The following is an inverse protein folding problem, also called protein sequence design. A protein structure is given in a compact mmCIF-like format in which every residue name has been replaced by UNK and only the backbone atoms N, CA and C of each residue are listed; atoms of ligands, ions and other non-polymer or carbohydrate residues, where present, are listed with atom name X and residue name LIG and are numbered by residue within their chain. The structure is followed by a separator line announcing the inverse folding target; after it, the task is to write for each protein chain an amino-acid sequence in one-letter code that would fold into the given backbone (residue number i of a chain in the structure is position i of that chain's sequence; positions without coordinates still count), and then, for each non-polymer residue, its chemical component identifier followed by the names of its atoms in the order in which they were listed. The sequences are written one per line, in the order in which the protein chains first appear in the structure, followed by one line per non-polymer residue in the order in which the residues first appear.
data_IF_905742927127
#
_entry.id   IF_905742927127
#
_cell.length_a   1.000
_cell.length_b   1.000
_cell.length_c   1.000
_cell.angle_alpha   90.00
_cell.angle_beta   90.00
_cell.angle_gamma   90.00
#
_symmetry.space_group_name_H-M   'P 1'
#
loop_
_entity.id
_entity.type
_entity.pdbx_description
1 polymer ?
#
# COMPACT_ATOMS: atom_id res chain seq x y z
N UNK A 1 -14.09 -17.66 -3.44
CA UNK A 1 -13.04 -17.63 -4.34
C UNK A 1 -11.73 -16.90 -4.01
N UNK A 2 -10.74 -17.79 -4.00
CA UNK A 2 -9.66 -17.28 -3.60
C UNK A 2 -8.94 -15.63 -4.34
N UNK A 3 -8.60 -14.80 -4.25
CA UNK A 3 -8.52 -13.25 -5.00
C UNK A 3 -7.35 -13.52 -5.79
N UNK A 4 -6.80 -13.13 -6.70
CA UNK A 4 -6.15 -13.58 -8.18
C UNK A 4 -5.15 -12.25 -7.79
N UNK A 5 -4.32 -13.17 -6.88
CA UNK A 5 -2.72 -12.10 -7.00
C UNK A 5 -1.72 -12.19 -7.87
N UNK A 6 -1.16 -11.16 -8.83
CA UNK A 6 0.22 -11.19 -9.54
C UNK A 6 1.51 -10.45 -8.35
N UNK A 7 2.41 -11.16 -8.86
CA UNK A 7 3.89 -10.58 -8.19
C UNK A 7 4.45 -10.17 -8.92
N UNK A 8 5.32 -9.59 -8.89
CA UNK A 8 6.51 -9.04 -9.88
C UNK A 8 7.53 -8.62 -8.65
N UNK A 9 8.50 -9.46 -8.52
CA UNK A 9 9.26 -9.27 -7.86
C UNK A 9 10.84 -9.56 -8.43
N UNK A 10 12.10 -8.73 -7.82
CA UNK A 10 13.40 -9.24 -8.05
C UNK A 10 13.69 -10.44 -7.87
N UNK A 11 14.63 -11.56 -8.18
CA UNK A 11 15.29 -13.03 -7.97
C UNK A 11 16.03 -12.87 -6.48
N UNK A 12 16.39 -11.58 -6.09
CA UNK A 12 17.27 -11.43 -4.96
C UNK A 12 16.39 -10.86 -4.23
N UNK A 13 16.57 -10.72 -2.51
CA UNK A 13 16.13 -10.22 -1.83
C UNK A 13 16.23 -8.90 -1.42
N UNK A 14 15.35 -8.01 -1.01
CA UNK A 14 15.58 -6.59 -0.89
C UNK A 14 15.58 -6.22 0.26
N UNK A 15 16.95 -5.87 0.83
CA UNK A 15 16.91 -5.90 2.49
C UNK A 15 16.53 -4.53 2.80
N UNK A 16 15.63 -4.02 4.18
CA UNK A 16 15.95 -2.98 4.80
C UNK A 16 15.51 -2.68 6.11
N UNK A 17 16.67 -2.00 6.97
CA UNK A 17 16.51 -1.92 8.17
C UNK A 17 15.01 -1.58 9.00
N UNK A 18 14.62 -2.10 10.03
CA UNK A 18 13.38 -1.84 10.67
C UNK A 18 12.81 -3.17 11.66
N UNK A 19 11.55 -2.71 12.05
CA UNK A 19 11.21 -3.49 12.97
C UNK A 19 10.13 -4.37 12.21
N UNK A 20 10.09 -5.41 11.88
CA UNK A 20 9.64 -6.70 11.13
C UNK A 20 8.09 -6.48 11.57
N UNK A 21 7.84 -6.76 12.60
CA UNK A 21 6.49 -6.86 13.37
C UNK A 21 5.76 -5.43 12.89
N UNK A 22 6.34 -3.81 12.74
CA UNK A 22 5.27 -3.15 12.15
C UNK A 22 5.18 -3.12 10.76
N UNK A 23 6.69 -3.29 9.65
CA UNK A 23 6.42 -3.55 8.39
C UNK A 23 5.66 -4.54 7.91
N UNK A 24 5.39 -5.62 8.80
CA UNK A 24 4.48 -7.15 8.20
C UNK A 24 3.06 -6.39 8.45
N UNK A 25 2.42 -5.65 9.12
CA UNK A 25 1.46 -4.92 9.70
C UNK A 25 1.34 -3.53 8.43
N UNK A 26 2.05 -3.10 8.11
CA UNK A 26 1.78 -1.71 7.56
C UNK A 26 1.25 -2.86 5.92
N UNK A 27 2.28 -3.44 5.34
CA UNK A 27 2.05 -4.34 4.26
C UNK A 27 0.99 -4.74 4.11
N UNK A 28 0.33 -5.59 5.50
CA UNK A 28 -0.81 -6.50 5.86
C UNK A 28 -1.99 -5.05 5.51
N UNK A 29 -1.79 -3.97 6.16
CA UNK A 29 -3.37 -2.80 5.81
C UNK A 29 -3.30 -2.48 4.71
N UNK A 30 -1.98 -2.71 4.26
CA UNK A 30 -2.42 -2.33 2.51
C UNK A 30 -2.68 -3.08 1.49
N UNK A 31 -2.90 -4.32 1.66
CA UNK A 31 -3.15 -5.85 1.19
C UNK A 31 -4.92 -5.89 1.26
N UNK A 32 -5.05 -5.72 2.50
CA UNK A 32 -6.54 -5.90 3.64
C UNK A 32 -7.32 -4.85 2.53
N UNK A 33 -6.58 -3.68 2.67
CA UNK A 33 -6.96 -2.37 1.53
C UNK A 33 -7.99 -3.08 0.29
N UNK A 34 -6.23 -3.39 -0.52
CA UNK A 34 -6.51 -3.25 -1.57
C UNK A 34 -8.06 -4.80 -1.90
N UNK A 35 -7.50 -6.22 -0.98
CA UNK A 35 -8.44 -6.84 -1.28
C UNK A 35 -9.90 -6.49 -0.90
N UNK A 36 -10.07 -5.49 -0.22
CA UNK A 36 -11.55 -5.02 0.61
C UNK A 36 -12.27 -3.53 -0.55
N UNK A 37 -11.44 -3.20 -1.29
CA UNK A 37 -11.75 -2.45 -2.34
C UNK A 37 -11.34 -2.14 -3.57
N UNK A 38 -10.42 -3.04 -4.03
CA UNK A 38 -10.23 -3.26 -5.11
C UNK A 38 -10.71 -3.91 -6.32
N UNK A 39 -11.58 -4.27 -6.07
CA UNK A 39 -13.26 -5.05 -7.08
C UNK A 39 -12.71 -6.34 -7.55
N UNK A 40 -13.01 -6.69 -8.61
CA UNK A 40 -12.64 -7.96 -8.94
C UNK A 40 -11.30 -8.01 -10.44
N UNK A 41 -10.90 -7.28 -10.08
CA UNK A 41 -9.98 -7.71 -10.63
C UNK A 41 -8.64 -8.05 -10.04
N UNK A 42 -7.16 -8.52 -10.30
CA UNK A 42 -6.21 -9.44 -9.97
C UNK A 42 -5.63 -7.93 -8.86
N UNK A 43 -5.41 -8.34 -8.05
CA UNK A 43 -4.32 -7.76 -7.16
C UNK A 43 -2.84 -7.57 -7.66
N UNK A 44 -2.25 -6.75 -7.88
CA UNK A 44 -0.95 -6.25 -8.23
C UNK A 44 -0.28 -6.61 -7.13
N UNK A 45 0.92 -6.81 -7.21
CA UNK A 45 2.02 -6.91 -5.85
C UNK A 45 3.48 -6.54 -6.78
N UNK A 46 4.28 -5.05 -6.94
CA UNK A 46 5.26 -5.78 -7.09
C UNK A 46 6.86 -5.21 -6.12
N UNK A 47 7.71 -5.44 -5.95
CA UNK A 47 8.67 -5.13 -5.35
C UNK A 47 10.09 -4.85 -6.50
N UNK A 48 10.62 -3.57 -6.53
CA UNK A 48 11.50 -3.07 -6.97
C UNK A 48 12.75 -2.52 -6.24
N UNK A 49 13.94 -2.03 -6.91
CA UNK A 49 14.93 -1.32 -6.46
C UNK A 49 15.14 -0.20 -7.43
N UNK A 50 15.02 0.99 -6.88
CA UNK A 50 15.25 2.41 -7.14
C UNK A 50 15.70 3.34 -6.76
N UNK A 51 17.10 3.95 -7.27
CA UNK A 51 17.86 4.97 -6.88
C UNK A 51 18.02 4.57 -5.43
N UNK A 52 18.56 3.18 -4.62
CA UNK A 52 18.99 3.25 -3.80
C UNK A 52 17.94 2.63 -2.49
N UNK A 53 16.70 2.27 -3.09
CA UNK A 53 15.33 2.32 -2.28
C UNK A 53 14.46 1.10 -2.67
N UNK A 54 14.07 0.41 -1.51
CA UNK A 54 13.04 -0.52 -1.72
C UNK A 54 12.23 0.09 -2.32
N UNK A 55 11.02 -0.41 -3.64
CA UNK A 55 9.91 0.29 -3.94
C UNK A 55 9.11 -0.96 -3.72
N UNK A 56 7.77 -0.76 -2.75
CA UNK A 56 6.79 -1.59 -2.45
C UNK A 56 5.49 -0.85 -3.46
N UNK A 57 4.69 -1.65 -4.53
CA UNK A 57 3.92 -0.78 -5.01
C UNK A 57 2.74 -2.70 -4.91
N UNK A 58 1.69 -1.34 -4.92
CA UNK A 58 0.33 -2.59 -4.20
C UNK A 58 -0.84 -1.80 -5.05
N UNK A 59 -1.01 -2.43 -6.39
CA UNK A 59 -2.33 -1.81 -7.22
C UNK A 59 -3.53 -2.78 -7.19
N UNK A 60 -4.63 -2.39 -7.26
CA UNK A 60 -6.10 -3.00 -7.65
C UNK A 60 -6.61 -2.08 -8.23
N UNK A 61 -7.63 -2.63 -9.06
CA UNK A 61 -9.21 -2.76 -9.62
C UNK A 61 -10.20 -1.98 -9.22
N UNK A 62 -10.18 -0.81 -8.20
CA UNK A 62 -11.19 -0.83 -7.45
C UNK A 62 -11.29 0.72 -7.53
N UNK A 63 -12.49 1.70 -7.35
CA UNK A 63 -12.99 2.72 -7.97
C UNK A 63 -11.96 4.32 -7.50
N UNK A 64 -10.53 3.31 -6.56
CA UNK A 64 -9.75 4.97 -6.41
C UNK A 64 -9.86 5.06 -5.11
N UNK A 65 -9.53 6.44 -5.24
CA UNK A 65 -9.57 7.63 -4.25
C UNK A 65 -10.05 8.83 -5.07
N UNK A 66 -11.11 9.67 -4.82
CA UNK A 66 -11.39 10.83 -5.10
C UNK A 66 -10.48 11.99 -4.19
N UNK A 67 -9.63 12.95 -5.43
CA UNK A 67 -8.61 13.93 -5.06
C UNK A 67 -9.17 14.41 -3.86
N UNK A 68 -10.23 15.06 -3.75
CA UNK A 68 -10.86 15.46 -2.82
C UNK A 68 -10.31 15.30 -1.22
N UNK A 69 -10.13 13.99 -1.09
CA UNK A 69 -9.67 12.70 -0.09
C UNK A 69 -8.41 12.40 0.12
N UNK A 70 -7.57 12.38 -1.09
CA UNK A 70 -6.15 12.05 -1.23
C UNK A 70 -5.09 12.01 0.06
N UNK A 71 -5.38 13.71 0.44
CA UNK A 71 -4.36 13.96 1.73
C UNK A 71 -5.20 13.47 2.89
N UNK A 72 -6.55 13.48 2.89
CA UNK A 72 -7.44 12.74 4.20
C UNK A 72 -7.32 11.31 4.61
N UNK A 73 -7.28 10.45 3.68
CA UNK A 73 -7.16 9.28 3.73
C UNK A 73 -5.59 8.86 4.68
N UNK A 74 -4.95 9.63 4.99
CA UNK A 74 -3.91 8.97 6.20
C UNK A 74 -4.47 9.24 7.03
N UNK A 75 -4.94 10.35 7.04
CA UNK A 75 -6.11 10.79 8.74
C UNK A 75 -6.81 9.84 9.74
N UNK A 76 -6.56 9.47 10.75
CA UNK A 76 -7.06 8.78 11.66
C UNK A 76 -8.88 8.71 11.52
N UNK A 77 -9.19 7.60 11.58
CA UNK A 77 -10.92 7.86 10.95
C UNK A 77 -11.34 8.25 9.85
N UNK A 78 -10.56 8.44 8.85
CA UNK A 78 -10.99 9.14 7.55
C UNK A 78 -11.42 7.67 6.67
N UNK A 79 -12.65 7.77 6.59
CA UNK A 79 -13.42 7.28 5.36
C UNK A 79 -13.99 7.82 4.24
N UNK A 80 -13.53 7.47 2.96
CA UNK A 80 -14.52 7.98 1.85
C UNK A 80 -15.94 7.73 1.74
N UNK A 81 -16.95 8.54 1.46
CA UNK A 81 -18.10 8.47 1.28
C UNK A 81 -18.77 7.06 0.28
N UNK A 82 -19.59 6.39 1.31
CA UNK A 82 -20.08 5.00 0.47
C UNK A 82 -19.20 3.57 1.23
N UNK A 83 -17.94 3.90 1.84
CA UNK A 83 -17.20 2.86 1.79
C UNK A 83 -17.91 1.80 2.78
N UNK A 84 -17.84 0.62 2.68
CA UNK A 84 -18.78 -0.74 2.75
C UNK A 84 -18.20 -0.86 4.81
N UNK A 85 -19.20 -0.98 5.46
CA UNK A 85 -19.23 -1.38 6.59
C UNK A 85 -18.11 -2.42 7.02
N UNK A 86 -17.25 -1.97 7.56
CA UNK A 86 -16.25 -2.49 8.50
C UNK A 86 -14.69 -1.89 8.15
N UNK A 87 -14.64 -1.55 9.50
CA UNK A 87 -12.84 -1.00 9.21
C UNK A 87 -12.70 0.45 9.86
N UNK A 88 -11.91 0.65 11.11
CA UNK A 88 -11.90 1.50 11.77
C UNK A 88 -11.09 2.95 11.25
N UNK A 89 -11.01 3.27 10.15
CA UNK A 89 -10.18 3.74 9.03
C UNK A 89 -9.00 4.46 9.74
N UNK A 90 -8.29 3.29 9.99
CA UNK A 90 -7.21 3.21 10.67
C UNK A 90 -5.88 2.62 9.30
N UNK A 91 -6.44 2.14 8.69
CA UNK A 91 -5.14 1.21 8.22
C UNK A 91 -4.29 2.12 7.61
N UNK A 92 -4.25 2.79 6.75
CA UNK A 92 -3.41 3.99 6.05
C UNK A 92 -2.94 5.10 6.94
N UNK A 93 -3.33 5.23 8.01
CA UNK A 93 -2.57 6.09 9.40
C UNK A 93 -1.62 5.21 9.54
N UNK A 94 -1.89 3.93 9.97
CA UNK A 94 -0.84 2.93 10.60
C UNK A 94 0.07 2.70 9.57
N UNK A 95 -0.04 2.52 8.30
CA UNK A 95 0.98 2.65 7.02
C UNK A 95 1.78 3.70 6.90
N UNK A 96 1.42 4.72 6.88
CA UNK A 96 1.91 5.94 6.89
C UNK A 96 3.01 6.21 8.44
N UNK A 97 2.31 6.01 9.53
CA UNK A 97 3.37 6.09 10.78
C UNK A 97 4.36 5.24 10.70
N UNK A 98 4.21 3.75 10.42
CA UNK A 98 5.25 3.06 10.30
C UNK A 98 6.16 3.15 8.90
N UNK A 99 5.58 3.67 7.92
CA UNK A 99 6.61 4.05 7.02
C UNK A 99 7.93 5.52 6.95
N UNK A 100 6.85 6.32 7.54
CA UNK A 100 7.95 7.36 7.61
C UNK A 100 8.42 6.97 9.53
N UNK A 101 8.53 5.95 10.29
CA UNK A 101 9.16 5.64 11.32
C UNK A 101 10.39 5.08 10.62
N UNK A 102 10.03 4.87 9.69
CA UNK A 102 11.40 4.02 9.19
C UNK A 102 12.19 4.18 7.96
N UNK A 103 12.40 6.48 7.85
CA UNK A 103 12.68 6.80 7.12
C UNK A 103 12.24 6.73 5.30
N UNK A 104 11.02 5.74 5.69
CA UNK A 104 10.43 6.15 4.22
C UNK A 104 8.96 7.11 3.86
N UNK A 105 8.28 6.56 2.68
CA UNK A 105 7.92 7.45 2.20
C UNK A 105 6.49 6.41 1.87
N UNK A 106 5.27 6.94 1.62
CA UNK A 106 3.87 6.37 1.19
C UNK A 106 3.42 7.35 0.28
N UNK A 107 2.98 6.71 -0.82
CA UNK A 107 2.18 7.47 -1.87
C UNK A 107 0.89 6.76 -2.45
N UNK A 108 -0.25 7.44 -2.74
CA UNK A 108 -1.30 6.73 -2.87
C UNK A 108 -1.24 7.61 -4.66
N UNK A 109 -1.65 6.99 -5.74
CA UNK A 109 -2.24 7.55 -7.05
C UNK A 109 -3.29 6.50 -7.52
N UNK A 110 -4.13 7.39 -8.23
CA UNK A 110 -5.49 6.34 -9.18
C UNK A 110 -4.74 5.92 -10.28
N UNK A 111 -4.94 4.33 -10.85
CA UNK A 111 -4.67 4.18 -12.03
C UNK A 111 -5.63 4.92 -13.46
N UNK A 112 -4.97 5.21 -14.22
CA UNK A 112 -5.80 5.68 -15.17
C UNK A 112 -6.95 4.91 -16.08
N UNK A 113 -6.91 3.61 -15.85
CA UNK A 113 -7.86 2.73 -15.94
C UNK A 113 -9.29 2.33 -14.48
N UNK A 114 -8.89 2.98 -13.73
CA UNK A 114 -9.30 2.74 -12.40
C UNK A 114 -8.60 1.74 -11.06
N UNK A 115 -8.71 2.21 -10.02
CA UNK A 115 -8.08 1.37 -9.10
C UNK A 115 -7.07 2.39 -8.42
N UNK A 116 -6.44 2.08 -7.46
CA UNK A 116 -5.32 2.46 -6.43
C UNK A 116 -4.12 2.08 -7.02
N UNK A 117 -3.47 2.49 -6.51
CA UNK A 117 -1.89 2.19 -6.09
C UNK A 117 -1.12 2.83 -5.10
N UNK A 118 -1.13 2.06 -4.52
CA UNK A 118 -0.22 2.11 -3.28
C UNK A 118 1.24 1.82 -3.13
N UNK A 119 2.55 3.00 -3.22
CA UNK A 119 3.66 2.86 -2.93
C UNK A 119 4.16 3.01 -2.15
N UNK A 120 5.20 2.44 -1.16
CA UNK A 120 5.76 2.94 -0.16
C UNK A 120 7.24 2.52 -0.44
N UNK A 121 8.07 3.45 -0.43
CA UNK A 121 9.33 3.57 -0.80
C UNK A 121 10.07 3.32 0.98
N UNK A 122 11.36 2.73 1.17
CA UNK A 122 12.10 2.31 2.06
C UNK A 122 13.28 2.67 1.37
N UNK A 123 14.57 3.35 2.90
CA UNK A 123 15.74 3.06 2.24
C UNK A 123 16.22 1.65 2.43
N UNK A 124 16.96 1.01 1.13
CA UNK A 124 17.74 0.13 1.41
C UNK A 124 18.72 -0.19 1.88
N UNK A 125 18.73 -1.38 2.66
CA UNK A 125 20.29 -1.63 3.49
C UNK A 125 21.23 -2.16 2.62
N UNK A 126 22.35 -1.97 2.68
CA UNK A 126 23.38 -2.73 1.89
C UNK A 126 23.27 -4.42 2.42
N UNK A 127 23.37 -5.17 1.91
CA UNK A 127 23.76 -6.44 2.77
C UNK A 127 25.24 -6.66 3.24
#
# INVERSE_FOLDING_TARGET
PAPRVQLAMTAEPVQVHGDALLLREAIKNLVDNALKYGGDGPLQIALTVESGQAVLTIADHGAGIAAAHAERVFERFARGEGAPSGGAGLGLAIVKRVVDSHGGRIDLSNRPQGGLIATIRLPRSSP
#
